data_IF_867201267944
#
_entry.id   IF_867201267944
#
_cell.length_a   1.000
_cell.length_b   1.000
_cell.length_c   1.000
_cell.angle_alpha   90.00
_cell.angle_beta   90.00
_cell.angle_gamma   90.00
#
_symmetry.space_group_name_H-M   'P 1'
#
loop_
_entity.id
_entity.type
_entity.pdbx_description
1 polymer ?
#
# COMPACT_ATOMS: atom_id res chain seq x y z
N UNK A 1 3.45 11.91 -3.70
CA UNK A 1 3.20 10.54 -2.62
C UNK A 1 1.70 10.85 -1.80
N UNK A 2 0.71 10.46 -2.13
CA UNK A 2 -0.61 10.33 -0.63
C UNK A 2 -1.12 9.18 -0.74
N UNK A 3 -1.86 8.96 0.30
CA UNK A 3 -2.53 8.01 0.30
C UNK A 3 -4.13 8.42 -0.30
N UNK A 4 -4.52 7.54 -1.27
CA UNK A 4 -5.62 7.99 -2.11
C UNK A 4 -6.91 7.35 -1.79
N UNK A 5 -6.89 6.17 -1.19
CA UNK A 5 -8.06 4.92 -0.98
C UNK A 5 -7.63 3.07 -0.35
N UNK A 6 -8.38 3.06 0.73
CA UNK A 6 -8.24 1.93 0.89
C UNK A 6 -9.27 1.02 0.08
N UNK A 7 -9.11 -0.02 -0.18
CA UNK A 7 -9.95 -1.19 -0.75
C UNK A 7 -11.38 -1.14 -0.22
N UNK A 8 -11.53 -0.63 0.95
CA UNK A 8 -12.75 -0.37 2.08
C UNK A 8 -13.36 0.60 1.31
N UNK A 9 -13.38 1.41 0.62
CA UNK A 9 -13.93 2.63 0.20
C UNK A 9 -13.79 2.89 -1.65
N UNK A 10 -13.54 1.79 -1.85
CA UNK A 10 -13.71 1.36 -3.79
C UNK A 10 -14.25 0.60 -4.14
N UNK A 11 -15.25 0.56 -5.18
CA UNK A 11 -16.22 -0.53 -5.46
C UNK A 11 -14.96 -1.53 -6.00
N UNK A 12 -15.57 -2.78 -6.33
CA UNK A 12 -14.73 -3.80 -6.89
C UNK A 12 -14.55 -3.58 -8.22
N UNK A 13 -14.73 -3.05 -9.29
CA UNK A 13 -14.43 -2.12 -10.25
C UNK A 13 -13.69 -1.89 -10.45
N UNK A 14 -13.32 -0.82 -9.37
CA UNK A 14 -12.05 0.29 -9.42
C UNK A 14 -11.30 -0.72 -8.26
N UNK A 15 -11.06 -1.10 -7.82
CA UNK A 15 -9.52 -2.19 -6.95
C UNK A 15 -9.61 -3.08 -8.44
N UNK A 16 -10.50 -3.48 -9.22
CA UNK A 16 -9.62 -4.21 -10.27
C UNK A 16 -9.07 -3.58 -11.33
N UNK A 17 -9.08 -2.35 -11.68
CA UNK A 17 -8.47 -1.14 -12.28
C UNK A 17 -7.28 -0.94 -11.38
N UNK A 18 -7.17 -0.49 -10.01
CA UNK A 18 -6.17 0.00 -9.37
C UNK A 18 -5.15 -1.17 -9.30
N UNK A 19 -5.48 -2.36 -9.21
CA UNK A 19 -4.60 -3.90 -8.84
C UNK A 19 -4.31 -4.42 -10.56
N UNK A 20 -4.36 -3.45 -11.62
CA UNK A 20 -4.08 -3.68 -12.82
C UNK A 20 -2.69 -3.88 -12.99
N UNK A 21 -1.81 -4.67 -13.50
CA UNK A 21 -0.30 -4.66 -13.82
C UNK A 21 0.67 -4.63 -12.65
N UNK A 22 0.12 -4.96 -11.55
CA UNK A 22 0.82 -5.02 -10.53
C UNK A 22 2.04 -5.72 -10.61
N UNK A 23 3.11 -5.56 -9.87
CA UNK A 23 4.39 -6.22 -9.73
C UNK A 23 4.89 -6.22 -7.88
N UNK A 24 5.20 -7.66 -7.50
CA UNK A 24 5.55 -7.91 -6.30
C UNK A 24 6.90 -5.89 -6.03
N UNK A 25 6.96 -5.74 -5.08
CA UNK A 25 7.56 -5.03 -3.95
C UNK A 25 8.56 -4.81 -3.06
N UNK A 26 9.61 -4.84 -2.72
CA UNK A 26 10.15 -5.00 -1.67
C UNK A 26 9.43 -4.83 -0.43
N UNK A 27 8.80 -5.03 0.29
CA UNK A 27 8.55 -4.42 1.69
C UNK A 27 9.13 -3.33 2.67
N UNK A 28 10.29 -3.58 2.74
CA UNK A 28 11.24 -2.95 3.99
C UNK A 28 11.53 -1.75 2.73
N UNK A 29 12.00 -1.60 1.94
CA UNK A 29 11.75 -0.44 0.42
C UNK A 29 10.58 0.48 0.79
N UNK A 30 9.51 -0.09 0.71
CA UNK A 30 7.92 0.53 0.51
C UNK A 30 7.39 0.91 1.95
N UNK A 31 8.47 0.33 2.87
CA UNK A 31 7.92 0.47 4.12
C UNK A 31 9.01 1.83 4.17
N UNK A 32 10.17 1.79 3.97
CA UNK A 32 11.57 3.32 4.27
C UNK A 32 10.86 4.57 3.47
N UNK A 33 9.83 3.98 2.18
CA UNK A 33 9.21 5.28 1.48
C UNK A 33 8.43 5.75 2.37
N UNK A 34 7.46 5.23 2.70
CA UNK A 34 6.10 5.65 3.35
C UNK A 34 6.80 6.15 4.57
N UNK A 35 7.45 5.78 5.43
CA UNK A 35 8.31 6.63 6.58
C UNK A 35 8.56 8.03 6.49
N UNK A 36 9.20 8.12 5.02
CA UNK A 36 10.05 9.17 4.67
C UNK A 36 8.54 10.54 4.32
N UNK A 37 7.34 9.67 3.48
CA UNK A 37 6.89 10.44 2.82
C UNK A 37 5.44 10.65 3.38
N UNK A 38 4.65 9.99 4.12
CA UNK A 38 3.56 9.56 4.71
C UNK A 38 3.92 9.35 6.19
N UNK A 39 4.77 9.85 7.08
CA UNK A 39 4.78 9.98 8.91
C UNK A 39 3.61 9.43 9.22
N UNK A 40 2.72 10.07 9.14
CA UNK A 40 1.51 9.91 9.97
C UNK A 40 0.91 8.46 9.46
N UNK A 41 0.81 7.98 8.26
CA UNK A 41 0.35 6.69 8.08
C UNK A 41 1.09 5.29 8.48
N UNK A 42 2.33 6.05 8.69
CA UNK A 42 3.57 5.00 9.07
C UNK A 42 3.23 4.66 10.21
N UNK A 43 3.06 5.74 11.26
CA UNK A 43 2.90 5.16 12.69
C UNK A 43 1.33 5.19 12.70
N UNK A 44 0.43 5.65 12.62
CA UNK A 44 -0.73 5.03 12.15
C UNK A 44 -1.21 3.41 12.10
N UNK A 45 -0.38 2.97 11.28
CA UNK A 45 -0.46 1.29 10.46
C UNK A 45 0.79 0.32 11.69
N UNK A 46 1.43 1.19 12.47
CA UNK A 46 2.62 0.50 13.35
C UNK A 46 3.14 0.10 12.19
N UNK A 47 3.71 0.05 11.07
CA UNK A 47 4.75 -0.44 9.87
C UNK A 47 5.99 -0.42 10.83
N UNK A 48 6.60 -0.55 11.63
CA UNK A 48 7.62 -0.72 13.10
C UNK A 48 7.36 -2.24 13.43
N UNK A 49 6.38 -2.93 13.24
CA UNK A 49 5.99 -4.24 13.56
C UNK A 49 6.15 -5.01 12.31
N UNK A 50 6.34 -6.33 12.73
CA UNK A 50 5.91 -8.06 11.82
C UNK A 50 4.68 -7.39 10.77
N UNK A 51 4.71 -7.20 9.74
CA UNK A 51 3.47 -7.38 9.25
C UNK A 51 3.29 -8.68 8.11
N UNK A 52 2.15 -9.62 8.50
CA UNK A 52 2.26 -10.84 7.64
C UNK A 52 1.74 -10.50 6.36
N UNK A 53 1.40 -9.71 5.98
CA UNK A 53 0.83 -9.45 4.20
C UNK A 53 2.17 -8.52 3.55
N UNK A 54 2.96 -8.68 4.22
CA UNK A 54 4.58 -7.93 3.07
C UNK A 54 4.87 -8.42 2.48
N UNK A 55 4.77 -9.94 1.86
CA UNK A 55 5.00 -10.45 0.51
C UNK A 55 3.60 -10.28 -0.14
N UNK A 56 2.41 -9.75 0.26
CA UNK A 56 1.85 -9.19 -0.80
C UNK A 56 1.56 -7.59 -1.14
N UNK A 57 2.72 -7.05 -0.69
CA UNK A 57 2.57 -5.65 -1.00
C UNK A 57 2.86 -5.93 -2.70
N UNK A 58 2.30 -4.76 -3.64
CA UNK A 58 3.15 -4.82 -4.49
C UNK A 58 3.09 -3.39 -5.44
N UNK A 59 3.53 -3.13 -6.69
CA UNK A 59 3.05 -1.81 -7.37
C UNK A 59 2.94 -1.74 -8.56
N UNK A 60 2.07 -0.75 -8.98
CA UNK A 60 2.15 -0.59 -10.87
C UNK A 60 2.87 0.71 -11.13
N UNK A 61 2.11 1.33 -12.17
CA UNK A 61 2.66 3.04 -12.92
C UNK A 61 2.56 3.64 -11.63
N UNK A 62 1.15 3.84 -11.36
CA UNK A 62 0.34 5.03 -10.88
C UNK A 62 0.58 4.55 -8.89
N UNK A 63 0.44 3.40 -8.68
CA UNK A 63 0.36 3.48 -7.11
C UNK A 63 1.58 2.21 -6.26
N UNK A 64 1.84 2.82 -5.29
CA UNK A 64 2.70 1.76 -4.52
C UNK A 64 1.17 1.23 -3.52
N UNK A 65 1.13 -0.36 -3.67
CA UNK A 65 -0.26 -0.94 -2.90
C UNK A 65 0.56 -2.01 -1.59
N UNK A 66 -0.11 -1.20 -0.47
CA UNK A 66 0.64 -1.73 0.84
C UNK A 66 -0.32 -2.51 1.39
N UNK A 67 -0.34 -3.87 1.84
CA UNK A 67 -1.16 -4.85 2.31
C UNK A 67 -1.06 -4.65 3.78
N UNK A 68 -1.49 -4.71 4.76
CA UNK A 68 -1.85 -4.10 6.20
C UNK A 68 -2.82 -4.35 6.96
N UNK A 69 -2.93 -5.87 7.66
CA UNK A 69 -4.35 -5.85 8.67
C UNK A 69 -5.40 -6.46 7.39
N UNK A 70 -4.98 -6.94 6.73
CA UNK A 70 -5.83 -7.52 5.12
C UNK A 70 -6.39 -6.60 4.59
N UNK A 71 -6.13 -4.91 4.44
CA UNK A 71 -6.56 -3.91 4.11
C UNK A 71 -5.35 -3.89 2.77
N UNK A 72 -5.63 -3.18 1.65
CA UNK A 72 -5.04 -2.56 0.30
C UNK A 72 -4.90 -1.30 0.77
N UNK A 73 -3.85 -0.43 1.43
CA UNK A 73 -3.75 0.98 0.73
C UNK A 73 -2.81 1.35 -0.19
N UNK A 74 -3.77 2.46 -0.98
CA UNK A 74 -3.45 2.30 -2.43
C UNK A 74 -2.77 3.77 -2.02
N UNK A 75 -1.52 4.06 -2.31
CA UNK A 75 -0.92 5.28 -2.37
C UNK A 75 -0.34 5.55 -4.12
N UNK A 76 -0.91 7.04 -3.68
CA UNK A 76 0.04 7.39 -5.37
C UNK A 76 0.88 7.52 -5.02
N UNK A 77 1.97 7.48 -6.92
CA UNK A 77 3.06 7.89 -6.37
C UNK A 77 3.48 9.38 -6.55
#
# INVERSE_FOLDING_TARGET
MELECTCCQITLAEWEQKMKHTKPINYKWLVNKIKKHLPQLYEALCLNFYNPWEGQCCRNKQYYILIHSGIEYFIRK
#
